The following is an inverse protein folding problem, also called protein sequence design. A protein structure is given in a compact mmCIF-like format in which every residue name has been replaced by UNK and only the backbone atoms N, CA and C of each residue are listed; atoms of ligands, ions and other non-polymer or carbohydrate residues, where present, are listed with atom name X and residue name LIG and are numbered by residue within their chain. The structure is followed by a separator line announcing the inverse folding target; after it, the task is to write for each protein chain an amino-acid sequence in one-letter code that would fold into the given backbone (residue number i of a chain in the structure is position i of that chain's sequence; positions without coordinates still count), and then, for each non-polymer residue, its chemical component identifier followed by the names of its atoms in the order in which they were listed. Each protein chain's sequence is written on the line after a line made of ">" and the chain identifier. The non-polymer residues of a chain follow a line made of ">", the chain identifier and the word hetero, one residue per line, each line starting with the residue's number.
data_IF_127834371427
#
_entry.id   IF_127834371427
#
_cell.length_a   1.000
_cell.length_b   1.000
_cell.length_c   1.000
_cell.angle_alpha   90.00
_cell.angle_beta   90.00
_cell.angle_gamma   90.00
#
_symmetry.space_group_name_H-M   'P 1'
#
loop_
_entity.id
_entity.type
_entity.pdbx_description
1 polymer ?
#
# COMPACT_ATOMS: atom_id res chain seq x y z
N UNK A 1 -21.39 28.93 5.21
CA UNK A 1 -20.15 29.06 4.33
C UNK A 1 -18.65 30.10 4.93
N UNK A 2 -18.23 29.21 5.92
CA UNK A 2 -17.11 29.85 6.37
C UNK A 2 -15.77 28.83 6.48
N UNK A 3 -14.73 28.99 4.98
CA UNK A 3 -13.57 28.29 4.89
C UNK A 3 -12.92 29.25 5.98
N UNK A 4 -12.62 28.71 6.72
CA UNK A 4 -11.50 28.83 8.30
C UNK A 4 -10.15 29.30 6.97
N UNK A 5 -9.41 29.83 6.78
CA UNK A 5 -7.48 29.38 6.16
C UNK A 5 -6.94 28.32 6.69
N UNK A 6 -7.42 27.73 7.66
CA UNK A 6 -6.65 27.06 8.58
C UNK A 6 -7.07 25.61 7.89
N UNK A 7 -8.28 25.27 7.21
CA UNK A 7 -8.94 24.21 6.69
C UNK A 7 -8.24 23.87 5.41
N UNK A 8 -8.09 24.85 4.46
CA UNK A 8 -8.07 24.88 2.91
C UNK A 8 -6.33 24.31 3.26
N UNK A 9 -5.14 24.64 4.01
CA UNK A 9 -3.85 23.76 3.92
C UNK A 9 -3.72 22.60 4.56
N UNK A 10 -4.94 22.21 5.79
CA UNK A 10 -5.06 20.73 5.94
C UNK A 10 -4.97 19.61 5.36
N UNK A 11 -6.87 20.10 3.93
CA UNK A 11 -7.10 19.02 3.19
C UNK A 11 -5.39 18.77 2.03
N UNK A 12 -5.04 19.86 1.89
CA UNK A 12 -3.58 18.89 0.90
C UNK A 12 -2.37 18.53 1.86
N UNK A 13 -2.01 18.74 3.57
CA UNK A 13 -1.01 17.74 4.84
C UNK A 13 -2.19 16.57 4.40
N UNK A 14 -3.59 16.15 4.33
CA UNK A 14 -4.53 14.89 4.41
C UNK A 14 -3.32 14.31 2.88
N UNK A 15 -3.43 14.84 1.63
CA UNK A 15 -3.10 14.47 0.69
C UNK A 15 -1.60 13.65 0.84
N UNK A 16 -0.67 14.84 1.23
CA UNK A 16 0.96 14.63 1.06
C UNK A 16 1.27 13.59 1.63
N UNK A 17 0.04 13.41 2.99
CA UNK A 17 0.27 12.15 4.09
C UNK A 17 -0.14 10.86 3.27
N UNK A 18 -1.21 10.80 2.78
CA UNK A 18 -1.92 9.93 1.85
C UNK A 18 -0.54 9.38 0.53
N UNK A 19 0.09 10.46 -0.08
CA UNK A 19 0.66 10.07 -1.06
C UNK A 19 2.56 9.92 -0.76
N UNK A 20 2.67 10.20 0.63
CA UNK A 20 3.77 9.11 1.40
C UNK A 20 3.43 7.58 1.62
N UNK A 21 2.40 7.39 1.98
CA UNK A 21 2.19 6.04 2.66
C UNK A 21 1.93 5.19 1.31
N UNK A 22 1.21 5.92 0.01
CA UNK A 22 0.93 5.18 -1.35
C UNK A 22 2.70 4.90 -1.77
N UNK A 23 3.47 6.08 -1.65
CA UNK A 23 4.62 6.13 -2.38
C UNK A 23 5.61 4.72 -1.50
N UNK A 24 5.68 4.57 0.05
CA UNK A 24 6.05 3.33 0.30
C UNK A 24 5.61 2.06 -0.19
N UNK A 25 3.99 2.33 -0.42
CA UNK A 25 3.22 1.00 -0.81
C UNK A 25 3.52 0.27 -1.48
N UNK A 26 3.97 1.33 -2.91
CA UNK A 26 4.64 1.19 -4.46
C UNK A 26 5.96 0.29 -3.61
N UNK A 27 6.37 1.07 -3.17
CA UNK A 27 8.15 1.09 -3.29
C UNK A 27 8.36 -0.28 -2.42
N UNK A 28 7.66 -0.36 -1.72
CA UNK A 28 7.74 -2.32 -0.72
C UNK A 28 7.51 -3.22 -1.61
N UNK A 29 6.71 -3.32 -2.71
CA UNK A 29 6.14 -3.63 -3.63
C UNK A 29 7.32 -4.28 -4.87
N UNK A 30 8.11 -3.07 -4.96
CA UNK A 30 9.32 -3.17 -5.69
C UNK A 30 10.22 -3.99 -5.35
N UNK A 31 10.78 -3.99 -4.09
CA UNK A 31 11.82 -3.65 -3.11
C UNK A 31 12.14 -5.46 -3.18
N UNK A 32 11.03 -6.21 -3.44
CA UNK A 32 11.70 -7.70 -2.93
C UNK A 32 11.74 -8.07 -4.71
N UNK A 33 11.66 -7.82 -5.61
CA UNK A 33 12.41 -7.75 -7.30
C UNK A 33 13.50 -7.61 -7.09
N UNK A 34 14.27 -6.35 -6.13
CA UNK A 34 15.52 -6.03 -6.27
C UNK A 34 16.40 -7.07 -5.12
N UNK A 35 15.85 -7.85 -4.58
CA UNK A 35 16.24 -8.90 -3.76
C UNK A 35 16.68 -10.44 -4.29
N UNK A 36 15.34 -10.44 -5.02
CA UNK A 36 16.09 -11.73 -6.09
C UNK A 36 16.87 -12.70 -6.45
N UNK A 37 17.96 -11.55 -6.88
CA UNK A 37 19.30 -12.61 -7.06
C UNK A 37 19.77 -13.55 -5.90
N UNK A 38 19.68 -12.43 -4.99
CA UNK A 38 20.10 -12.77 -3.56
C UNK A 38 19.40 -14.07 -2.94
N UNK A 39 17.92 -13.84 -2.58
CA UNK A 39 17.26 -15.06 -2.49
C UNK A 39 17.63 -16.16 -2.80
N UNK A 40 17.76 -15.96 -4.22
CA UNK A 40 17.94 -16.88 -5.34
C UNK A 40 19.86 -17.54 -4.91
N UNK A 41 20.83 -16.82 -4.87
CA UNK A 41 21.78 -17.33 -4.17
C UNK A 41 22.10 -17.71 -2.66
N UNK A 42 21.34 -17.14 -2.22
CA UNK A 42 21.54 -17.88 -0.48
C UNK A 42 20.56 -18.95 -0.16
N UNK A 43 19.08 -19.37 -1.26
CA UNK A 43 18.10 -20.08 -0.81
C UNK A 43 18.26 -21.25 -1.72
N UNK A 44 18.91 -21.24 -3.08
CA UNK A 44 18.97 -21.70 -4.07
C UNK A 44 17.49 -21.44 -4.66
N UNK A 45 16.26 -20.87 -5.00
CA UNK A 45 15.41 -20.75 -5.13
C UNK A 45 15.15 -20.99 -6.52
N UNK A 46 14.46 -21.45 -7.12
CA UNK A 46 14.27 -21.71 -8.79
C UNK A 46 13.57 -20.52 -8.55
N UNK A 47 13.33 -20.19 -10.44
CA UNK A 47 12.46 -19.17 -10.74
C UNK A 47 10.92 -19.09 -10.60
N UNK A 48 10.78 -20.34 -10.18
CA UNK A 48 9.06 -20.68 -10.33
C UNK A 48 8.84 -20.53 -8.37
N UNK A 49 9.94 -20.70 -7.63
CA UNK A 49 9.43 -20.04 -6.58
C UNK A 49 9.66 -18.56 -6.26
N UNK A 50 10.53 -18.09 -7.01
CA UNK A 50 10.48 -16.65 -7.11
C UNK A 50 9.82 -16.08 -7.46
N UNK A 51 9.28 -17.01 -9.05
CA UNK A 51 7.38 -16.44 -9.09
C UNK A 51 6.50 -16.50 -8.10
N UNK A 52 6.63 -17.82 -7.87
CA UNK A 52 5.46 -17.60 -6.30
C UNK A 52 5.53 -16.71 -5.25
N UNK A 53 6.62 -16.03 -4.71
CA UNK A 53 6.82 -15.23 -3.68
C UNK A 53 6.18 -13.56 -4.56
N UNK A 54 6.82 -13.52 -6.04
CA UNK A 54 6.65 -12.00 -6.34
C UNK A 54 5.66 -12.18 -6.49
N UNK A 55 3.96 -12.94 -6.77
CA UNK A 55 3.14 -12.90 -7.08
C UNK A 55 1.68 -13.64 -6.30
N UNK A 56 2.18 -14.28 -5.18
CA UNK A 56 1.98 -14.00 -3.76
C UNK A 56 1.03 -12.89 -3.32
N UNK A 57 1.78 -11.95 -3.48
CA UNK A 57 0.78 -10.50 -2.52
C UNK A 57 -0.03 -10.05 -3.32
N UNK A 58 0.13 -10.10 -5.16
CA UNK A 58 -1.33 -9.77 -6.25
C UNK A 58 -2.37 -10.66 -6.44
N UNK A 59 -2.04 -12.16 -5.73
CA UNK A 59 -3.44 -13.13 -5.57
C UNK A 59 -4.02 -12.84 -4.13
N UNK A 60 -3.64 -11.98 -2.80
CA UNK A 60 -4.20 -12.11 -1.85
C UNK A 60 -4.48 -10.91 -1.57
N UNK A 61 -3.86 -9.60 -3.01
CA UNK A 61 -4.47 -8.26 -2.80
C UNK A 61 -5.80 -7.88 -3.86
N UNK A 62 -6.02 -9.27 -4.26
CA UNK A 62 -6.90 -9.36 -5.89
C UNK A 62 -8.51 -9.52 -4.72
N UNK A 63 -7.78 -10.97 -4.19
CA UNK A 63 -9.05 -11.37 -3.80
C UNK A 63 -9.92 -10.95 -2.09
N UNK A 64 -8.95 -9.99 -2.18
CA UNK A 64 -9.30 -9.01 -0.54
C UNK A 64 -9.96 -8.09 -1.01
N UNK A 65 -9.78 -7.35 -2.44
CA UNK A 65 -9.76 -5.68 -2.49
C UNK A 65 -11.62 -5.63 -2.58
N UNK A 66 -12.72 -6.41 -3.55
CA UNK A 66 -13.59 -6.43 -2.67
C UNK A 66 -14.41 -6.52 -1.58
N UNK A 67 -13.95 -7.08 -0.73
CA UNK A 67 -14.15 -7.19 0.93
C UNK A 67 -13.19 -6.21 1.27
N UNK A 68 -12.33 -5.72 0.97
CA UNK A 68 -11.88 -4.33 1.63
C UNK A 68 -12.51 -3.09 1.19
N UNK A 69 -13.27 -2.95 0.15
CA UNK A 69 -13.90 -2.11 -0.95
C UNK A 69 -15.36 -2.09 0.44
N UNK A 70 -16.19 -2.92 0.64
CA UNK A 70 -17.36 -3.17 1.20
C UNK A 70 -17.11 -2.91 2.84
N UNK A 71 -15.52 -3.04 3.59
CA UNK A 71 -15.38 -2.79 4.96
C UNK A 71 -15.14 -1.28 5.09
N UNK A 72 -14.08 -0.76 4.03
CA UNK A 72 -14.38 0.43 3.97
C UNK A 72 -15.60 1.63 3.83
N UNK A 73 -16.41 1.21 3.33
CA UNK A 73 -17.59 1.29 3.88
C UNK A 73 -18.17 1.75 5.18
N UNK A 74 -17.70 0.87 6.04
CA UNK A 74 -18.80 0.70 7.28
C UNK A 74 -17.86 0.75 8.66
N UNK A 75 -16.29 1.14 8.42
CA UNK A 75 -15.65 1.75 9.10
C UNK A 75 -14.82 2.73 9.06
N UNK A 76 -14.05 3.78 10.40
CA UNK A 76 -13.56 4.43 9.72
C UNK A 76 -12.38 4.49 8.90
N UNK A 77 -12.20 5.05 8.13
CA UNK A 77 -11.33 5.04 6.80
C UNK A 77 -9.76 5.51 7.28
N UNK A 78 -9.95 6.69 8.34
CA UNK A 78 -8.40 6.97 9.07
C UNK A 78 -7.89 5.65 10.10
N UNK A 79 -8.50 4.97 10.41
CA UNK A 79 -8.28 3.39 11.68
C UNK A 79 -7.92 2.61 10.47
N UNK A 80 -8.29 2.14 9.05
CA UNK A 80 -8.63 1.10 8.04
C UNK A 80 -7.18 1.90 8.14
N UNK A 81 -6.55 2.70 7.35
CA UNK A 81 -5.17 3.17 7.01
C UNK A 81 -4.12 3.29 8.09
N UNK A 82 -4.05 3.67 9.09
CA UNK A 82 -3.75 3.64 9.99
C UNK A 82 -2.98 2.10 10.54
N UNK A 83 -3.84 0.82 10.66
CA UNK A 83 -4.29 -0.27 11.02
C UNK A 83 -3.67 -0.92 9.97
N UNK A 84 -3.85 -0.76 8.50
CA UNK A 84 -2.92 -1.02 7.53
C UNK A 84 -1.11 -0.86 6.86
N UNK A 85 -1.00 0.56 7.74
CA UNK A 85 0.21 0.93 7.46
C UNK A 85 0.93 0.30 8.57
N UNK A 86 0.58 -0.02 9.90
CA UNK A 86 0.73 -0.54 10.81
C UNK A 86 1.28 -2.06 10.96
N UNK A 87 -0.19 -2.54 10.14
CA UNK A 87 0.47 -3.90 10.09
C UNK A 87 1.09 -4.75 9.22
N UNK A 88 1.49 -3.94 8.14
CA UNK A 88 2.15 -4.06 6.93
C UNK A 88 3.43 -3.96 6.86
N UNK A 89 4.07 -2.76 8.05
CA UNK A 89 5.07 -2.36 8.28
C UNK A 89 5.60 -3.05 9.68
N UNK A 90 5.10 -4.24 10.29
CA UNK A 90 5.30 -5.19 11.23
C UNK A 90 5.57 -6.52 10.11
N UNK A 91 4.75 -6.77 9.32
CA UNK A 91 4.90 -7.85 8.33
C UNK A 91 6.50 -8.08 7.19
N UNK A 92 6.56 -6.24 6.81
CA UNK A 92 7.73 -6.00 6.51
C UNK A 92 8.98 -6.39 7.29
N UNK A 93 9.31 -5.51 8.54
CA UNK A 93 10.23 -5.81 9.30
C UNK A 93 10.58 -7.78 9.59
N UNK A 94 9.18 -8.20 9.89
CA UNK A 94 9.04 -9.74 9.88
C UNK A 94 9.80 -10.74 9.04
N UNK A 95 9.77 -10.27 7.17
CA UNK A 95 10.26 -10.88 6.44
C UNK A 95 11.66 -10.37 6.32
N UNK A 96 12.18 -9.89 7.48
CA UNK A 96 14.11 -9.86 7.50
C UNK A 96 13.98 -11.44 8.38
N UNK A 97 13.19 -12.27 9.33
CA UNK A 97 13.49 -13.27 9.86
C UNK A 97 13.34 -14.64 8.45
N UNK A 98 12.78 -14.42 7.49
CA UNK A 98 12.24 -15.57 6.36
C UNK A 98 13.57 -16.33 5.96
N UNK A 99 13.62 -16.88 5.84
CA UNK A 99 13.70 -18.70 5.64
C UNK A 99 13.87 -19.68 4.92
N UNK A 100 12.62 -20.12 4.58
CA UNK A 100 12.03 -20.82 3.40
C UNK A 100 10.84 -20.27 2.50
N UNK A 101 10.98 -21.16 1.60
CA UNK A 101 9.83 -20.09 0.80
C UNK A 101 8.35 -20.13 1.15
N UNK A 102 7.83 -20.79 2.20
CA UNK A 102 6.63 -20.66 2.53
C UNK A 102 6.85 -19.45 3.57
N UNK A 103 8.04 -19.26 4.05
CA UNK A 103 7.46 -18.00 4.99
C UNK A 103 7.63 -16.99 4.08
N UNK A 104 8.35 -16.76 2.60
CA UNK A 104 8.41 -15.64 1.89
C UNK A 104 6.60 -15.30 1.33
N UNK A 105 6.42 -16.70 1.02
CA UNK A 105 4.86 -16.58 0.15
C UNK A 105 3.71 -15.68 1.42
N UNK A 106 4.26 -16.14 2.88
CA UNK A 106 3.55 -16.14 3.80
C UNK A 106 3.25 -14.16 4.61
N UNK A 107 4.94 -13.88 4.28
CA UNK A 107 4.94 -12.86 4.47
C UNK A 107 4.40 -11.85 3.37
N UNK A 108 4.93 -11.91 1.94
CA UNK A 108 4.35 -11.55 0.81
C UNK A 108 2.32 -11.60 0.95
N UNK A 109 1.73 -12.83 1.48
CA UNK A 109 0.33 -12.67 1.27
C UNK A 109 -0.41 -11.81 2.31
N UNK A 110 0.41 -12.23 3.63
CA UNK A 110 0.16 -10.92 4.59
C UNK A 110 0.02 -9.40 4.21
N UNK A 111 1.34 -8.73 3.42
CA UNK A 111 1.48 -7.94 3.10
C UNK A 111 0.37 -7.60 2.10
N UNK A 112 0.07 -8.09 0.90
CA UNK A 112 -1.01 -7.71 0.15
C UNK A 112 -2.66 -7.88 1.26
N UNK A 113 -2.87 -8.56 1.76
CA UNK A 113 -3.59 -8.72 2.64
C UNK A 113 -3.89 -6.93 3.58
N UNK A 114 -3.00 -6.65 4.26
CA UNK A 114 -2.70 -5.65 5.03
C UNK A 114 -2.92 -4.19 3.97
N UNK A 115 -2.31 -4.35 2.97
CA UNK A 115 -2.16 -2.99 2.02
C UNK A 115 -3.53 -2.78 1.17
N UNK A 116 -4.11 -3.81 0.95
CA UNK A 116 -5.97 -4.05 0.23
C UNK A 116 -6.73 -2.97 0.40
N UNK A 117 -6.58 -2.49 1.95
CA UNK A 117 -7.44 -1.63 2.73
C UNK A 117 -7.21 0.21 2.11
N UNK A 118 -6.06 0.06 1.93
CA UNK A 118 -5.56 1.67 1.72
C UNK A 118 -6.09 2.29 0.76
N UNK A 119 -6.11 1.89 -0.34
CA UNK A 119 -6.37 2.53 -1.61
C UNK A 119 -8.03 2.79 -1.95
N UNK A 120 -8.69 2.07 -1.49
CA UNK A 120 -10.18 2.36 -1.29
C UNK A 120 -10.66 3.61 0.23
N UNK A 121 -9.98 3.27 1.16
CA UNK A 121 -9.82 4.38 2.16
C UNK A 121 -8.99 4.97 1.74
N UNK A 122 -8.08 5.52 1.29
CA UNK A 122 -7.82 6.85 0.64
C UNK A 122 -7.83 7.49 -0.32
N UNK A 123 -9.20 6.74 -1.38
CA UNK A 123 -9.58 7.44 -2.63
C UNK A 123 -11.05 7.76 -1.41
N UNK A 124 -11.55 7.64 -0.90
CA UNK A 124 -13.14 7.82 0.15
C UNK A 124 -12.66 8.95 1.14
N UNK A 125 -11.13 9.19 1.91
CA UNK A 125 -10.58 10.12 2.32
C UNK A 125 -10.62 11.45 1.70
N UNK A 126 -9.87 11.19 0.81
CA UNK A 126 -9.29 12.31 -0.51
C UNK A 126 -10.86 13.34 -0.89
N UNK A 127 -11.65 12.17 -1.62
CA UNK A 127 -13.24 12.97 -2.25
C UNK A 127 -13.62 13.44 -0.68
N UNK A 128 -13.62 13.25 0.44
CA UNK A 128 -14.35 13.66 1.84
C UNK A 128 -13.58 15.12 1.93
N UNK A 129 -12.83 15.35 1.91
CA UNK A 129 -11.44 16.39 1.53
C UNK A 129 -11.34 17.60 0.93
N UNK A 130 -12.05 17.28 -0.03
CA UNK A 130 -11.77 18.09 -1.41
C UNK A 130 -13.25 18.00 -2.54
N UNK A 131 -13.43 19.48 -2.49
CA UNK A 131 -14.72 20.31 -3.31
C UNK A 131 -14.41 19.17 -4.57
N UNK A 132 -15.27 19.65 -5.36
CA UNK A 132 -15.21 19.19 -7.12
C UNK A 132 -14.39 19.66 -8.26
N UNK A 133 -13.96 21.17 -7.27
CA UNK A 133 -13.44 21.90 -7.89
C UNK A 133 -10.93 21.53 -7.78
N UNK A 134 -11.41 20.71 -6.72
CA UNK A 134 -10.42 20.43 -6.36
C UNK A 134 -9.64 19.30 -6.34
N UNK A 135 -10.52 18.43 -5.67
CA UNK A 135 -10.46 17.04 -6.01
C UNK A 135 -9.64 16.03 -7.56
N UNK A 136 -10.16 16.75 -8.46
CA UNK A 136 -9.07 16.00 -9.61
C UNK A 136 -7.67 16.07 -9.18
N UNK A 137 -7.15 17.24 -9.26
CA UNK A 137 -6.05 17.64 -8.58
C UNK A 137 -5.11 16.63 -7.58
N UNK A 138 -6.34 16.89 -6.65
CA UNK A 138 -5.87 15.89 -5.42
C UNK A 138 -5.58 14.72 -5.55
N UNK A 139 -6.60 13.63 -6.69
CA UNK A 139 -5.97 12.73 -6.81
C UNK A 139 -4.89 12.73 -7.96
N UNK A 140 -5.07 13.30 -9.08
CA UNK A 140 -3.44 13.63 -9.61
C UNK A 140 -2.38 13.41 -8.93
N UNK A 141 -2.31 14.66 -8.33
CA UNK A 141 -1.02 14.17 -7.33
C UNK A 141 -0.73 13.11 -6.15
N UNK A 142 -1.86 12.34 -5.45
CA UNK A 142 -2.13 11.25 -5.05
C UNK A 142 -1.61 9.83 -6.02
N UNK A 143 -2.12 10.18 -6.82
CA UNK A 143 -2.02 8.98 -8.29
C UNK A 143 -0.50 9.00 -8.73
N UNK A 144 0.23 10.16 -8.49
CA UNK A 144 1.61 10.00 -8.83
C UNK A 144 2.75 9.50 -8.02
N UNK A 145 2.44 9.15 -6.44
CA UNK A 145 2.90 8.79 -6.00
C UNK A 145 3.38 7.05 -6.25
N UNK A 146 2.24 6.52 -7.33
CA UNK A 146 2.39 4.91 -7.20
C UNK A 146 3.48 5.52 -8.31
N UNK A 147 3.54 5.95 -9.25
CA UNK A 147 4.85 5.81 -10.14
C UNK A 147 5.72 6.23 -9.62
N UNK A 148 6.12 7.26 -8.47
CA UNK A 148 7.34 7.27 -7.90
C UNK A 148 7.56 6.20 -7.18
N UNK A 149 7.08 5.80 -6.51
CA UNK A 149 6.84 4.61 -5.76
C UNK A 149 7.22 3.31 -6.26
N UNK A 150 7.03 3.49 -7.77
CA UNK A 150 7.57 1.98 -8.49
C UNK A 150 8.70 2.29 -9.17
N UNK A 151 9.15 3.36 -9.42
CA UNK A 151 10.69 3.83 -10.28
C UNK A 151 11.85 3.63 -8.82
N UNK A 152 11.28 4.50 -7.78
CA UNK A 152 11.90 4.38 -6.36
C UNK A 152 12.56 3.42 -5.61
N UNK A 153 11.47 2.59 -5.80
CA UNK A 153 11.75 1.14 -5.00
C UNK A 153 12.40 0.35 -6.03
#
# INVERSE_FOLDING_TARGET
>A
MITTPHRSAYKWWVVAMLWLICFFNYADRQAIFAVFPKLKEEFSFDKVQLGLIGSAFMWVYAAGAPVAGLICDRLRRKDLILGGCLFWSFVTIATGWCHKLWHFVTVRALEGFGETFYFPASMSLVSDYHDRRTRSRAFSFHQSSVYVGTILG
#
